data_IF_385913832988
#
_entry.id   IF_385913832988
#
_cell.length_a   1.000
_cell.length_b   1.000
_cell.length_c   1.000
_cell.angle_alpha   90.00
_cell.angle_beta   90.00
_cell.angle_gamma   90.00
#
_symmetry.space_group_name_H-M   'P 1'
#
loop_
_entity.id
_entity.type
_entity.pdbx_description
1 polymer ?
#
# COMPACT_ATOMS: atom_id res chain seq x y z
N UNK A 1 -44.55 -10.22 7.34
CA UNK A 1 -42.84 -11.13 7.33
C UNK A 1 -42.43 -12.14 8.05
N UNK A 2 -42.55 -13.03 7.75
CA UNK A 2 -43.07 -14.04 8.61
C UNK A 2 -41.70 -14.71 9.30
N UNK A 3 -41.37 -15.09 10.80
CA UNK A 3 -40.35 -15.55 11.44
C UNK A 3 -39.79 -16.75 10.38
N UNK A 4 -40.21 -17.88 10.07
CA UNK A 4 -39.96 -18.49 8.76
C UNK A 4 -39.04 -18.34 7.98
N UNK A 5 -39.41 -16.90 7.28
CA UNK A 5 -39.19 -16.49 5.97
C UNK A 5 -37.99 -15.90 5.90
N UNK A 6 -38.05 -15.10 7.12
CA UNK A 6 -36.43 -14.54 8.15
C UNK A 6 -35.46 -15.57 8.27
N UNK A 7 -35.84 -16.93 9.28
CA UNK A 7 -34.69 -18.15 9.23
C UNK A 7 -34.49 -18.77 8.18
N UNK A 8 -35.17 -18.91 7.04
CA UNK A 8 -34.53 -19.55 5.30
C UNK A 8 -34.01 -18.51 5.24
N UNK A 9 -34.01 -17.37 5.29
CA UNK A 9 -33.32 -16.48 4.48
C UNK A 9 -32.38 -16.80 5.47
N UNK A 10 -31.58 -16.26 6.30
CA UNK A 10 -30.60 -16.17 6.86
C UNK A 10 -29.79 -17.71 6.78
N UNK A 11 -30.66 -18.66 6.42
CA UNK A 11 -29.46 -19.65 6.50
C UNK A 11 -29.24 -20.23 5.32
N UNK A 12 -30.12 -19.28 4.14
CA UNK A 12 -29.23 -19.44 2.31
C UNK A 12 -28.30 -18.50 2.62
N UNK A 13 -28.30 -17.23 3.04
CA UNK A 13 -26.94 -16.48 3.20
C UNK A 13 -26.10 -17.15 3.84
N UNK A 14 -26.37 -17.98 4.93
CA UNK A 14 -24.81 -18.72 5.35
C UNK A 14 -24.73 -19.85 3.93
N UNK A 15 -25.37 -20.34 3.69
CA UNK A 15 -24.87 -21.29 2.69
C UNK A 15 -23.92 -20.41 1.36
N UNK A 16 -24.36 -18.85 1.21
CA UNK A 16 -24.24 -18.30 0.16
C UNK A 16 -22.20 -18.35 0.53
N UNK A 17 -22.01 -17.49 1.82
CA UNK A 17 -21.24 -16.98 2.29
C UNK A 17 -19.74 -18.26 2.42
N UNK A 18 -20.20 -19.37 1.90
CA UNK A 18 -19.34 -21.00 2.40
C UNK A 18 -18.24 -20.92 1.15
N UNK A 19 -18.10 -20.39 -0.10
CA UNK A 19 -17.15 -20.65 -1.05
C UNK A 19 -15.75 -19.99 -0.63
N UNK A 20 -15.65 -19.18 0.18
CA UNK A 20 -14.37 -19.20 0.41
C UNK A 20 -13.54 -20.05 1.14
N UNK A 21 -14.10 -21.28 1.95
CA UNK A 21 -12.86 -21.98 2.71
C UNK A 21 -12.71 -23.19 2.17
N UNK A 22 -12.63 -23.19 0.83
CA UNK A 22 -12.16 -24.30 0.07
C UNK A 22 -11.11 -24.19 -1.13
N UNK A 23 -10.24 -22.87 -1.12
CA UNK A 23 -9.21 -22.63 -1.99
C UNK A 23 -8.18 -23.32 -1.53
N UNK A 24 -7.79 -24.16 -2.43
CA UNK A 24 -6.82 -25.31 -2.51
C UNK A 24 -5.31 -24.78 -3.40
N UNK A 25 -4.11 -24.43 -2.32
CA UNK A 25 -3.20 -23.84 -3.19
C UNK A 25 -1.66 -25.15 -3.38
N UNK A 26 -1.37 -25.34 -4.73
CA UNK A 26 -0.23 -26.27 -4.61
C UNK A 26 0.96 -25.89 -4.45
N UNK A 27 1.57 -26.06 -3.70
CA UNK A 27 3.26 -25.72 -3.25
C UNK A 27 3.83 -26.91 -3.35
N UNK A 28 4.93 -27.13 -4.21
CA UNK A 28 5.62 -28.15 -4.52
C UNK A 28 5.31 -29.28 -4.32
N UNK A 29 3.74 -28.90 -5.06
CA UNK A 29 3.11 -30.45 -5.74
C UNK A 29 2.13 -30.78 -5.10
N UNK A 30 2.26 -30.60 -3.11
CA UNK A 30 1.36 -30.93 -2.00
C UNK A 30 0.11 -29.81 -2.11
N UNK A 31 -0.46 -30.35 -1.51
CA UNK A 31 -2.07 -29.61 -1.70
C UNK A 31 -2.57 -28.94 -0.73
N UNK A 32 -2.27 -27.87 0.33
CA UNK A 32 -2.36 -27.11 1.71
C UNK A 32 -3.52 -26.16 1.14
N UNK A 33 -4.63 -26.79 2.14
CA UNK A 33 -5.49 -25.16 2.66
C UNK A 33 -4.47 -23.66 2.36
N UNK A 34 -5.20 -22.80 1.51
CA UNK A 34 -4.75 -21.52 1.51
C UNK A 34 -4.81 -20.70 2.67
N UNK A 35 -5.46 -21.31 3.81
CA UNK A 35 -5.74 -20.39 5.02
C UNK A 35 -4.76 -20.65 5.67
N UNK A 36 -4.02 -21.86 5.47
CA UNK A 36 -2.43 -22.11 6.32
C UNK A 36 -1.48 -21.49 5.21
N UNK A 37 -1.78 -21.01 4.47
CA UNK A 37 -0.34 -20.33 3.69
C UNK A 37 -0.89 -18.79 4.31
N UNK A 38 -1.85 -18.40 4.40
CA UNK A 38 -2.19 -16.92 4.83
C UNK A 38 -1.66 -16.68 6.54
N UNK A 39 -1.35 -18.14 7.14
CA UNK A 39 -1.26 -18.02 8.54
C UNK A 39 -0.01 -17.91 8.60
N UNK A 40 1.04 -18.28 7.55
CA UNK A 40 2.18 -18.84 7.77
C UNK A 40 2.98 -17.10 6.96
N UNK A 41 2.78 -16.94 5.92
CA UNK A 41 3.38 -15.91 5.17
C UNK A 41 2.08 -14.45 5.50
N UNK A 42 0.84 -14.55 5.97
CA UNK A 42 0.60 -13.30 6.25
C UNK A 42 1.39 -12.14 6.31
N UNK A 43 1.78 -11.97 7.77
CA UNK A 43 3.07 -11.33 8.11
C UNK A 43 3.88 -10.51 7.34
N UNK A 44 4.54 -11.38 6.01
CA UNK A 44 5.31 -11.00 5.16
C UNK A 44 4.06 -9.82 3.98
N UNK A 45 2.95 -10.44 3.99
CA UNK A 45 2.08 -9.59 2.83
C UNK A 45 1.60 -8.69 3.96
N UNK A 46 1.40 -7.94 5.47
CA UNK A 46 1.10 -6.72 5.94
C UNK A 46 2.08 -6.13 6.23
N UNK A 47 3.58 -6.53 6.61
CA UNK A 47 4.61 -5.97 6.52
C UNK A 47 5.03 -4.91 5.17
N UNK A 48 4.87 -6.01 4.31
CA UNK A 48 5.25 -5.22 2.62
C UNK A 48 4.15 -4.19 2.44
N UNK A 49 2.71 -4.56 3.07
CA UNK A 49 1.27 -3.45 2.90
C UNK A 49 2.16 -2.01 3.36
N UNK A 50 2.81 -2.43 4.69
CA UNK A 50 2.93 -1.15 5.38
C UNK A 50 4.24 -0.21 4.93
N UNK A 51 5.31 -0.70 4.76
CA UNK A 51 6.17 -0.56 4.01
C UNK A 51 5.77 0.82 2.75
N UNK A 52 4.79 -0.13 1.85
CA UNK A 52 4.43 0.59 0.34
C UNK A 52 3.95 2.18 1.25
N UNK A 53 2.76 1.70 1.85
CA UNK A 53 1.56 2.83 2.46
C UNK A 53 3.10 4.15 2.87
N UNK A 54 3.89 3.46 3.82
CA UNK A 54 4.66 5.03 4.55
C UNK A 54 5.32 4.87 3.42
N UNK A 55 6.06 4.30 2.21
CA UNK A 55 6.39 5.26 1.02
C UNK A 55 5.92 5.99 -0.08
N UNK A 56 4.99 5.78 0.26
CA UNK A 56 3.67 6.55 -0.57
C UNK A 56 3.60 7.60 -0.12
N UNK A 57 3.37 7.78 0.98
CA UNK A 57 3.07 8.79 2.14
C UNK A 57 4.53 9.94 2.13
N UNK A 58 5.34 9.23 2.04
CA UNK A 58 6.78 10.04 2.01
C UNK A 58 7.27 10.43 0.59
N UNK A 59 6.50 9.80 -0.87
CA UNK A 59 6.77 10.28 -1.62
C UNK A 59 5.88 12.11 -2.22
N UNK A 60 4.58 11.60 -1.36
CA UNK A 60 3.29 12.35 -1.62
C UNK A 60 4.34 13.53 -0.58
N UNK A 61 4.63 13.50 0.24
CA UNK A 61 4.64 14.55 1.10
C UNK A 61 5.91 15.47 0.90
N UNK A 62 6.75 14.96 0.02
CA UNK A 62 8.03 15.17 -0.76
C UNK A 62 7.61 16.42 -2.09
N UNK A 63 6.14 15.70 -3.03
CA UNK A 63 6.15 16.55 -3.24
C UNK A 63 5.15 17.66 -3.22
N UNK A 64 4.26 17.71 -2.39
CA UNK A 64 3.49 18.46 -2.00
C UNK A 64 4.36 19.97 -1.34
N UNK A 65 5.81 19.60 -0.62
CA UNK A 65 6.75 20.54 -0.35
C UNK A 65 7.52 21.57 -1.03
N UNK A 66 7.68 20.28 -2.51
CA UNK A 66 8.12 20.90 -3.67
C UNK A 66 7.60 21.88 -3.73
N UNK A 67 5.82 21.66 -4.46
CA UNK A 67 5.14 22.42 -4.82
C UNK A 67 5.04 23.68 -3.91
N UNK A 68 4.73 23.71 -2.41
CA UNK A 68 4.43 24.76 -1.82
C UNK A 68 5.49 26.03 -1.92
N UNK A 69 7.25 25.23 -2.23
CA UNK A 69 8.29 26.18 -1.57
C UNK A 69 8.23 26.98 -2.80
N UNK A 70 8.83 28.10 -2.62
CA UNK A 70 8.92 29.33 -3.77
C UNK A 70 10.52 28.97 -4.32
N UNK A 71 11.36 28.05 -4.89
CA UNK A 71 12.50 28.24 -5.92
C UNK A 71 12.94 28.41 -7.03
N UNK A 72 13.92 28.95 -7.47
CA UNK A 72 14.32 29.26 -9.00
C UNK A 72 13.87 27.78 -9.71
N UNK A 73 14.26 26.31 -9.41
CA UNK A 73 13.89 25.27 -9.93
C UNK A 73 12.71 24.28 -9.79
N UNK A 74 11.73 25.20 -9.74
CA UNK A 74 10.56 24.35 -8.76
C UNK A 74 10.00 23.14 -9.81
N UNK A 75 9.83 23.72 -10.82
CA UNK A 75 8.89 23.12 -11.80
C UNK A 75 9.49 21.91 -12.11
N UNK A 76 11.04 21.95 -12.76
CA UNK A 76 12.00 20.62 -12.79
C UNK A 76 12.43 20.13 -12.00
N UNK A 77 12.24 19.78 -10.68
CA UNK A 77 12.06 18.78 -9.34
C UNK A 77 10.80 18.44 -9.10
N UNK A 78 9.74 19.39 -9.88
CA UNK A 78 8.30 18.41 -9.24
C UNK A 78 8.32 17.20 -11.03
N UNK A 79 8.77 17.50 -11.72
CA UNK A 79 8.60 16.65 -13.25
C UNK A 79 9.61 15.43 -12.46
N UNK A 80 10.87 15.80 -11.67
CA UNK A 80 11.36 14.79 -11.85
C UNK A 80 10.91 13.90 -10.80
N UNK A 81 10.30 14.45 -9.78
CA UNK A 81 9.86 13.56 -8.45
C UNK A 81 8.77 13.01 -9.08
N UNK A 82 7.89 13.35 -10.19
CA UNK A 82 6.67 12.33 -10.37
C UNK A 82 6.95 11.43 -11.15
N UNK A 83 8.03 11.27 -11.89
CA UNK A 83 8.87 10.60 -12.91
C UNK A 83 9.43 9.40 -12.27
N UNK A 84 10.34 9.72 -11.20
CA UNK A 84 11.04 9.03 -10.86
C UNK A 84 10.84 8.46 -9.18
N UNK A 85 9.21 8.70 -8.77
CA UNK A 85 8.69 8.78 -7.95
C UNK A 85 9.63 8.74 -6.26
N UNK A 86 9.26 7.47 -5.87
CA UNK A 86 9.94 7.55 -4.12
C UNK A 86 11.78 8.08 -4.51
N UNK A 87 12.51 7.10 -5.55
CA UNK A 87 13.53 7.76 -5.66
C UNK A 87 13.66 9.23 -6.40
N UNK A 88 12.92 9.83 -6.76
CA UNK A 88 12.85 11.54 -6.96
C UNK A 88 12.47 12.18 -6.04
N UNK A 89 12.15 11.50 -4.82
CA UNK A 89 11.76 12.32 -3.27
C UNK A 89 12.64 12.39 -2.81
N UNK A 90 13.36 11.47 -2.67
CA UNK A 90 14.69 11.41 -2.33
C UNK A 90 15.97 11.52 -2.31
N UNK A 91 15.70 12.12 -3.51
CA UNK A 91 16.87 12.83 -4.24
C UNK A 91 16.55 14.40 -4.44
N UNK A 92 15.73 14.77 -4.12
CA UNK A 92 15.16 15.89 -3.44
C UNK A 92 15.10 16.23 -2.68
N UNK A 93 14.95 15.44 -1.24
CA UNK A 93 15.59 15.53 -0.10
C UNK A 93 16.65 15.70 0.40
N UNK A 94 17.92 15.23 -0.26
CA UNK A 94 19.05 15.19 0.14
C UNK A 94 19.84 16.32 -0.99
N UNK A 95 19.29 16.82 -2.26
CA UNK A 95 20.16 17.73 -2.81
C UNK A 95 19.27 19.37 -2.73
N UNK A 96 18.32 19.31 -2.76
CA UNK A 96 17.37 20.60 -2.42
C UNK A 96 17.36 20.74 -1.16
N UNK A 97 16.39 19.79 -0.16
CA UNK A 97 16.20 20.34 1.43
C UNK A 97 17.31 20.32 2.16
N UNK A 98 18.54 19.40 2.38
CA UNK A 98 19.61 19.62 2.73
C UNK A 98 20.81 20.22 2.01
N UNK A 99 20.35 21.07 1.09
CA UNK A 99 21.43 22.08 0.66
C UNK A 99 21.41 23.17 0.93
N UNK A 100 20.11 23.78 1.26
CA UNK A 100 19.74 25.13 2.12
C UNK A 100 20.07 24.96 3.73
N UNK A 101 20.53 23.95 4.07
CA UNK A 101 20.83 23.82 5.48
C UNK A 101 22.12 24.48 5.83
N UNK A 102 23.05 23.44 4.69
CA UNK A 102 24.36 24.05 4.48
C UNK A 102 25.34 25.30 3.76
N UNK A 103 23.66 26.28 3.43
CA UNK A 103 24.29 27.22 2.83
C UNK A 103 23.56 28.56 4.55
N UNK A 104 24.35 28.28 5.39
CA UNK A 104 24.84 29.39 6.56
C UNK A 104 25.89 30.05 6.16
N UNK A 105 25.48 31.11 4.97
CA UNK A 105 26.00 32.70 4.94
C UNK A 105 25.41 33.33 4.20
#
# INVERSE_FOLDING_TARGET
MDRLSAILLSSIILLLISPIAFARCIVNGEEIPCEQFWASYGWIFVTIGIVLIVLLTFWFFMLIDCIKRKFKDKTLWTIIIIFTNVVGAVLYYFMVKRKKSNRGI
#
